data_IF_471929902732
#
_entry.id   IF_471929902732
#
_cell.length_a   1.000
_cell.length_b   1.000
_cell.length_c   1.000
_cell.angle_alpha   90.00
_cell.angle_beta   90.00
_cell.angle_gamma   90.00
#
_symmetry.space_group_name_H-M   'P 1'
#
loop_
_entity.id
_entity.type
_entity.pdbx_description
1 polymer ?
#
# COMPACT_ATOMS: atom_id res chain seq x y z
N UNK A 1 -29.07 46.14 56.78
CA UNK A 1 -29.72 45.55 55.45
C UNK A 1 -29.17 46.14 53.86
N UNK A 2 -28.95 47.01 53.65
CA UNK A 2 -28.19 47.91 52.47
C UNK A 2 -26.55 46.88 51.91
N UNK A 3 -25.87 46.77 53.01
CA UNK A 3 -24.46 46.27 52.49
C UNK A 3 -24.78 44.84 52.76
N UNK A 4 -25.82 43.80 53.28
CA UNK A 4 -25.60 42.48 52.90
C UNK A 4 -26.77 42.16 51.90
N UNK A 5 -27.35 43.54 51.12
CA UNK A 5 -27.85 43.47 49.48
C UNK A 5 -26.64 43.42 48.50
N UNK A 6 -25.95 44.36 48.58
CA UNK A 6 -25.05 45.01 47.86
C UNK A 6 -24.03 43.65 48.05
N UNK A 7 -23.36 43.00 48.96
CA UNK A 7 -22.46 41.91 49.03
C UNK A 7 -23.24 40.46 48.53
N UNK A 8 -24.40 40.10 48.59
CA UNK A 8 -25.01 39.40 47.57
C UNK A 8 -25.01 39.38 46.88
N UNK A 9 -25.45 40.94 45.84
CA UNK A 9 -25.22 41.07 44.25
C UNK A 9 -23.72 40.79 43.97
N UNK A 10 -22.57 41.22 44.43
CA UNK A 10 -21.35 40.85 44.22
C UNK A 10 -21.07 39.79 43.89
N UNK A 11 -21.66 38.87 44.87
CA UNK A 11 -21.69 37.62 44.91
C UNK A 11 -22.29 36.35 43.78
N UNK A 12 -23.51 37.13 43.83
CA UNK A 12 -24.06 36.74 42.50
C UNK A 12 -23.84 36.85 40.83
N UNK A 13 -22.64 38.01 40.98
CA UNK A 13 -22.75 38.71 39.47
C UNK A 13 -21.30 37.75 39.63
N UNK A 14 -20.88 37.45 40.29
CA UNK A 14 -18.85 36.12 40.83
C UNK A 14 -19.71 35.14 39.90
N UNK A 15 -20.72 34.23 40.67
CA UNK A 15 -21.46 33.06 40.14
C UNK A 15 -21.51 33.37 39.13
N UNK A 16 -22.26 34.06 38.47
CA UNK A 16 -22.22 34.40 37.08
C UNK A 16 -21.76 34.32 36.12
N UNK A 17 -20.20 35.37 36.15
CA UNK A 17 -19.17 35.41 35.69
C UNK A 17 -18.40 34.23 35.57
N UNK A 18 -18.41 33.14 36.62
CA UNK A 18 -17.74 32.12 36.65
C UNK A 18 -18.20 31.26 35.77
N UNK A 19 -19.89 30.65 36.54
CA UNK A 19 -20.70 30.04 35.56
C UNK A 19 -20.76 30.22 33.65
N UNK A 20 -20.40 31.57 33.32
CA UNK A 20 -20.35 31.79 31.90
C UNK A 20 -18.57 31.09 31.54
N UNK A 21 -18.08 31.29 32.25
CA UNK A 21 -16.68 31.39 31.64
C UNK A 21 -16.07 29.54 31.36
N UNK A 22 -17.01 29.15 32.29
CA UNK A 22 -16.99 27.53 32.96
C UNK A 22 -17.51 27.12 31.38
N UNK A 23 -19.01 27.23 31.06
CA UNK A 23 -19.87 27.36 29.67
C UNK A 23 -18.84 27.26 28.50
N UNK A 24 -18.49 28.65 28.10
CA UNK A 24 -17.55 29.24 27.25
C UNK A 24 -16.50 28.30 26.81
N UNK A 25 -15.59 27.31 27.80
CA UNK A 25 -14.72 26.50 28.39
C UNK A 25 -15.26 25.27 28.06
N UNK A 26 -16.31 24.96 28.09
CA UNK A 26 -16.73 23.19 28.42
C UNK A 26 -17.31 23.43 26.73
N UNK A 27 -18.15 24.04 25.96
CA UNK A 27 -18.47 24.53 24.51
C UNK A 27 -17.16 24.45 23.98
N UNK A 28 -16.32 25.05 23.83
CA UNK A 28 -15.29 25.45 22.97
C UNK A 28 -14.04 23.87 23.73
N UNK A 29 -14.10 23.17 24.68
CA UNK A 29 -13.42 21.79 24.53
C UNK A 29 -14.38 20.47 23.99
N UNK A 30 -16.14 20.92 23.69
CA UNK A 30 -16.62 19.81 23.20
C UNK A 30 -16.27 20.34 21.73
N UNK A 31 -16.57 21.13 21.11
CA UNK A 31 -16.36 21.21 19.55
C UNK A 31 -14.36 20.97 18.96
N UNK A 32 -13.57 21.23 20.13
CA UNK A 32 -12.48 20.55 19.77
C UNK A 32 -12.61 19.27 19.73
N UNK A 33 -12.90 18.37 20.83
CA UNK A 33 -13.50 16.82 20.92
C UNK A 33 -13.96 16.54 19.82
N UNK A 34 -14.73 17.15 19.40
CA UNK A 34 -16.21 16.52 18.00
C UNK A 34 -15.16 16.71 16.90
N UNK A 35 -14.43 17.58 16.56
CA UNK A 35 -13.13 18.24 15.67
C UNK A 35 -12.28 16.97 15.67
N UNK A 36 -11.49 16.39 16.91
CA UNK A 36 -11.01 15.67 16.71
C UNK A 36 -11.27 14.00 16.76
N UNK A 37 -13.02 13.86 16.89
CA UNK A 37 -13.36 12.49 16.81
C UNK A 37 -13.05 12.60 15.30
N UNK A 38 -14.14 13.70 14.86
CA UNK A 38 -13.68 13.65 13.15
C UNK A 38 -12.63 13.32 12.62
N UNK A 39 -11.23 14.22 12.79
CA UNK A 39 -10.56 13.64 12.16
C UNK A 39 -10.22 11.95 12.48
N UNK A 40 -10.23 11.81 13.70
CA UNK A 40 -9.78 9.98 13.58
C UNK A 40 -10.90 9.28 12.99
N UNK A 41 -12.27 9.85 12.87
CA UNK A 41 -12.87 8.81 11.83
C UNK A 41 -12.69 8.58 10.63
N UNK A 42 -11.97 9.72 9.66
CA UNK A 42 -11.66 9.75 8.21
C UNK A 42 -10.24 9.04 8.37
N UNK A 43 -9.40 9.17 9.26
CA UNK A 43 -8.28 8.62 8.97
C UNK A 43 -8.15 6.66 9.55
N UNK A 44 -9.08 6.12 9.94
CA UNK A 44 -9.77 4.95 10.30
C UNK A 44 -10.17 4.37 9.64
N UNK A 45 -11.71 5.21 8.51
CA UNK A 45 -11.87 4.98 7.33
C UNK A 45 -11.05 4.87 6.01
N UNK A 46 -10.24 5.70 5.70
CA UNK A 46 -8.96 5.43 5.01
C UNK A 46 -7.95 4.09 5.49
N UNK A 47 -7.74 3.99 6.44
CA UNK A 47 -6.56 3.21 6.66
C UNK A 47 -7.80 1.55 6.66
N UNK A 48 -8.83 1.68 6.59
CA UNK A 48 -10.14 0.46 6.42
C UNK A 48 -9.98 0.18 4.60
N UNK A 49 -10.28 1.35 3.95
CA UNK A 49 -10.34 1.18 2.49
C UNK A 49 -8.63 0.71 1.98
N UNK A 50 -7.92 1.10 2.18
CA UNK A 50 -6.28 0.72 2.28
C UNK A 50 -5.97 -0.47 2.30
N UNK A 51 -7.06 -1.47 3.28
CA UNK A 51 -6.25 -2.49 3.99
C UNK A 51 -7.17 -3.28 2.68
N UNK A 52 -8.08 -3.08 2.66
CA UNK A 52 -9.03 -4.01 1.82
C UNK A 52 -8.82 -3.68 0.06
N UNK A 53 -8.52 -2.39 -0.15
CA UNK A 53 -7.65 -2.52 -1.01
C UNK A 53 -6.83 -3.85 -1.62
N UNK A 54 -5.55 -3.44 -0.33
CA UNK A 54 -4.42 -4.72 -0.57
C UNK A 54 -4.64 -5.73 -0.64
N UNK A 55 -5.76 -6.38 -0.07
CA UNK A 55 -6.06 -7.56 0.01
C UNK A 55 -7.01 -8.16 -1.10
N UNK A 56 -7.84 -6.99 -1.32
CA UNK A 56 -7.77 -7.70 -3.07
C UNK A 56 -6.78 -7.40 -3.83
N UNK A 57 -5.72 -6.93 -4.22
CA UNK A 57 -4.64 -6.54 -4.80
C UNK A 57 -4.16 -8.14 -4.47
N UNK A 58 -3.91 -8.89 -2.88
CA UNK A 58 -2.87 -9.63 -2.84
C UNK A 58 -3.74 -10.89 -3.54
N UNK A 59 -5.16 -10.98 -3.62
CA UNK A 59 -5.81 -12.23 -3.89
C UNK A 59 -5.79 -12.61 -5.51
N UNK A 60 -5.88 -11.15 -6.22
CA UNK A 60 -5.92 -11.21 -7.84
C UNK A 60 -4.13 -11.55 -7.89
N UNK A 61 -3.09 -11.25 -7.51
CA UNK A 61 -1.78 -11.23 -7.73
C UNK A 61 -1.43 -12.72 -7.54
N UNK A 62 -1.86 -13.36 -6.38
CA UNK A 62 -2.01 -14.60 -6.09
C UNK A 62 -2.67 -15.90 -6.83
N UNK A 63 -3.54 -15.76 -7.46
CA UNK A 63 -4.71 -16.00 -8.90
C UNK A 63 -3.50 -16.30 -9.64
N UNK A 64 -3.66 -14.57 -10.28
CA UNK A 64 -2.28 -14.91 -11.14
C UNK A 64 -1.16 -15.93 -11.13
N UNK A 65 -0.49 -15.80 -10.18
CA UNK A 65 0.71 -16.30 -10.03
C UNK A 65 0.60 -18.26 -9.56
N UNK A 66 -0.68 -18.40 -9.48
CA UNK A 66 -0.84 -19.33 -9.01
C UNK A 66 -1.42 -20.72 -10.63
N UNK A 67 -1.61 -19.50 -10.98
CA UNK A 67 -2.04 -20.05 -13.16
C UNK A 67 -1.25 -20.24 -13.82
N UNK A 68 -1.54 -20.87 -15.04
CA UNK A 68 -0.51 -20.37 -16.02
C UNK A 68 -0.07 -19.63 -16.72
N UNK A 69 -0.39 -18.50 -16.33
CA UNK A 69 -0.51 -16.97 -17.19
C UNK A 69 0.54 -16.93 -16.63
N UNK A 70 1.19 -17.33 -15.25
CA UNK A 70 2.68 -16.81 -14.92
C UNK A 70 3.93 -16.56 -15.72
N UNK A 71 3.53 -17.78 -16.68
CA UNK A 71 4.82 -18.28 -17.79
C UNK A 71 4.81 -17.22 -18.64
N UNK A 72 3.64 -16.69 -18.82
CA UNK A 72 3.48 -15.47 -20.37
C UNK A 72 4.33 -14.12 -19.92
N UNK A 73 3.59 -14.05 -18.22
CA UNK A 73 3.97 -12.64 -17.52
C UNK A 73 5.58 -12.87 -17.48
N UNK A 74 6.33 -13.69 -17.17
CA UNK A 74 8.18 -13.95 -17.01
C UNK A 74 8.08 -13.70 -18.24
N UNK A 75 7.58 -14.16 -19.55
CA UNK A 75 8.15 -14.17 -21.11
C UNK A 75 8.01 -12.38 -21.31
N UNK A 76 6.60 -11.81 -21.00
CA UNK A 76 6.66 -10.40 -21.70
C UNK A 76 7.77 -9.39 -20.73
N UNK A 77 7.92 -9.98 -19.45
CA UNK A 77 8.92 -9.05 -18.61
C UNK A 77 10.35 -9.13 -19.73
N UNK A 78 11.03 -10.54 -19.52
CA UNK A 78 12.14 -10.86 -20.09
C UNK A 78 12.75 -10.07 -21.57
N UNK A 79 11.50 -10.20 -22.33
CA UNK A 79 11.44 -9.72 -23.73
C UNK A 79 11.75 -7.42 -23.50
N UNK A 80 10.67 -7.47 -22.17
CA UNK A 80 11.08 -5.90 -21.80
C UNK A 80 12.54 -5.87 -21.69
N UNK A 81 13.17 -6.56 -20.84
CA UNK A 81 14.42 -6.50 -20.67
C UNK A 81 15.82 -7.23 -21.67
N UNK A 82 15.24 -8.23 -22.29
CA UNK A 82 15.88 -8.87 -23.36
C UNK A 82 16.76 -7.16 -24.53
N UNK A 83 15.36 -6.15 -24.54
CA UNK A 83 15.60 -5.04 -25.47
C UNK A 83 16.51 -3.68 -24.77
N UNK A 84 16.55 -4.03 -23.38
CA UNK A 84 17.77 -2.88 -23.10
C UNK A 84 19.19 -3.12 -23.17
N UNK A 85 19.68 -2.17 -23.78
CA UNK A 85 21.44 -2.29 -24.00
C UNK A 85 22.74 -2.93 -22.83
N UNK A 86 22.04 -2.61 -21.69
CA UNK A 86 22.79 -2.83 -20.79
C UNK A 86 22.44 -4.08 -19.87
N UNK A 87 21.41 -5.10 -20.34
CA UNK A 87 21.09 -6.29 -19.87
C UNK A 87 21.42 -7.59 -20.20
N UNK A 88 23.30 -7.77 -19.72
CA UNK A 88 23.53 -8.97 -19.95
C UNK A 88 23.11 -10.08 -19.02
N UNK A 89 23.51 -11.33 -19.00
CA UNK A 89 23.37 -12.32 -18.23
C UNK A 89 21.95 -12.44 -17.31
N UNK A 90 21.06 -12.43 -18.21
CA UNK A 90 19.58 -12.49 -17.37
C UNK A 90 19.16 -13.53 -16.43
N UNK A 91 19.22 -13.76 -15.31
CA UNK A 91 18.89 -14.97 -14.27
C UNK A 91 17.71 -14.68 -14.18
N UNK A 92 16.54 -15.43 -14.29
CA UNK A 92 15.30 -15.65 -13.52
C UNK A 92 15.61 -16.65 -12.37
N UNK A 93 15.08 -16.04 -11.33
CA UNK A 93 15.06 -16.69 -10.22
C UNK A 93 13.80 -16.71 -9.30
N UNK A 94 13.41 -18.21 -9.32
CA UNK A 94 11.45 -18.74 -8.65
C UNK A 94 12.09 -19.83 -7.72
N UNK A 95 10.74 -20.13 -7.28
CA UNK A 95 10.85 -21.24 -6.85
C UNK A 95 11.11 -22.52 -7.38
N UNK A 96 11.64 -23.55 -6.75
CA UNK A 96 11.35 -24.93 -7.75
C UNK A 96 9.69 -25.49 -8.05
N UNK A 97 9.40 -25.45 -7.35
CA UNK A 97 7.64 -25.42 -8.19
C UNK A 97 7.43 -24.95 -9.53
N UNK A 98 7.76 -23.91 -9.41
CA UNK A 98 7.36 -23.07 -10.64
C UNK A 98 8.63 -23.12 -11.74
N UNK A 99 9.59 -23.53 -11.50
CA UNK A 99 10.71 -24.23 -12.50
C UNK A 99 10.43 -25.38 -13.13
N UNK A 100 9.63 -26.58 -12.81
CA UNK A 100 9.75 -27.96 -12.90
C UNK A 100 8.00 -27.60 -13.30
N UNK A 101 7.13 -26.64 -13.80
CA UNK A 101 6.03 -26.43 -14.02
C UNK A 101 6.19 -25.22 -15.41
N UNK A 102 7.35 -24.91 -15.60
CA UNK A 102 7.36 -23.45 -16.38
C UNK A 102 8.75 -23.65 -17.39
N UNK A 103 9.57 -24.48 -17.00
CA UNK A 103 10.55 -24.41 -17.27
C UNK A 103 10.87 -24.33 -19.46
N UNK A 104 10.34 -25.56 -19.59
CA UNK A 104 10.11 -26.15 -20.97
C UNK A 104 9.53 -24.46 -21.74
N UNK A 105 8.47 -24.58 -21.54
CA UNK A 105 8.07 -23.18 -21.88
C UNK A 105 8.28 -22.44 -22.14
N UNK A 106 9.00 -21.56 -20.56
CA UNK A 106 9.77 -20.34 -20.64
C UNK A 106 11.29 -20.48 -21.97
N UNK A 107 12.05 -21.50 -21.99
CA UNK A 107 13.20 -21.71 -22.52
C UNK A 107 12.79 -21.59 -23.99
N UNK A 108 11.96 -22.30 -24.32
CA UNK A 108 11.24 -22.71 -25.48
C UNK A 108 11.23 -21.01 -26.09
N UNK A 109 10.33 -20.43 -25.46
CA UNK A 109 9.65 -18.99 -25.68
C UNK A 109 11.05 -18.54 -26.32
N UNK A 110 12.04 -18.04 -25.34
CA UNK A 110 12.99 -16.99 -25.42
C UNK A 110 14.04 -17.62 -26.26
N UNK A 111 14.24 -18.40 -26.67
CA UNK A 111 15.26 -19.31 -26.85
C UNK A 111 15.76 -18.56 -28.32
N UNK A 112 14.81 -18.39 -29.14
CA UNK A 112 14.90 -17.51 -30.52
C UNK A 112 15.12 -15.89 -30.03
N UNK A 113 15.06 -15.26 -28.78
CA UNK A 113 14.90 -14.23 -28.91
C UNK A 113 16.24 -13.57 -27.79
N UNK A 114 16.70 -14.51 -27.58
CA UNK A 114 17.86 -14.08 -26.44
C UNK A 114 19.15 -14.93 -26.86
N UNK A 115 20.22 -13.51 -27.64
CA UNK A 115 21.37 -13.86 -28.31
C UNK A 115 22.87 -14.81 -26.82
N UNK A 116 22.19 -14.48 -25.37
CA UNK A 116 23.30 -14.62 -24.64
C UNK A 116 22.21 -15.38 -23.62
N UNK A 117 21.56 -16.20 -24.26
CA UNK A 117 20.87 -17.35 -22.99
C UNK A 117 19.92 -16.58 -22.05
N UNK A 118 19.04 -17.33 -21.43
CA UNK A 118 18.61 -17.21 -20.27
C UNK A 118 19.31 -18.51 -19.02
N UNK A 119 18.99 -18.28 -18.12
CA UNK A 119 19.41 -19.09 -16.64
C UNK A 119 17.94 -19.03 -15.29
N UNK A 120 17.68 -19.96 -15.75
CA UNK A 120 16.79 -20.45 -14.30
C UNK A 120 17.23 -20.87 -13.33
N UNK A 121 17.08 -20.05 -12.02
CA UNK A 121 17.61 -20.48 -10.60
C UNK A 121 16.85 -21.19 -9.77
N UNK A 122 16.73 -21.88 -8.96
CA UNK A 122 15.88 -22.40 -7.71
C UNK A 122 15.97 -21.55 -6.59
N UNK A 123 14.85 -20.87 -6.19
CA UNK A 123 15.31 -20.12 -4.54
C UNK A 123 13.87 -20.36 -3.91
N UNK A 124 14.07 -21.35 -2.88
CA UNK A 124 12.28 -21.65 -2.06
C UNK A 124 12.24 -20.58 -1.22
N UNK A 125 13.17 -19.47 -0.81
CA UNK A 125 12.76 -18.28 0.07
C UNK A 125 11.84 -17.51 -0.20
N UNK A 126 10.62 -17.47 -1.27
CA UNK A 126 9.69 -17.01 -1.47
C UNK A 126 8.45 -17.95 -2.01
N UNK A 127 6.90 -17.42 -1.70
CA UNK A 127 5.76 -18.26 -1.90
C UNK A 127 5.67 -18.19 -3.28
N UNK A 128 6.00 -17.08 -4.25
CA UNK A 128 5.40 -17.28 -5.34
C UNK A 128 6.02 -15.72 -6.38
N UNK A 129 5.97 -16.20 -7.66
CA UNK A 129 6.34 -14.94 -8.48
C UNK A 129 8.24 -15.21 -8.80
N UNK A 130 8.72 -14.56 -9.11
CA UNK A 130 10.31 -14.52 -9.54
C UNK A 130 10.95 -12.89 -9.52
N UNK A 131 12.52 -13.31 -9.28
CA UNK A 131 12.88 -12.56 -9.53
C UNK A 131 13.96 -11.83 -10.72
N UNK A 132 14.34 -11.18 -11.19
CA UNK A 132 15.07 -10.74 -12.37
C UNK A 132 17.03 -10.38 -11.78
N UNK A 133 17.63 -11.18 -11.69
CA UNK A 133 19.29 -10.83 -11.21
C UNK A 133 19.24 -10.29 -12.95
N UNK A 134 20.14 -9.21 -13.40
CA UNK A 134 20.79 -9.11 -14.75
C UNK A 134 22.62 -8.50 -14.29
N UNK A 135 23.71 -8.64 -15.15
CA UNK A 135 24.58 -8.08 -15.19
C UNK A 135 25.41 -9.19 -14.08
N UNK A 136 25.45 -10.56 -14.43
CA UNK A 136 26.15 -11.19 -12.97
C UNK A 136 25.37 -11.38 -11.79
N UNK A 137 24.22 -10.77 -11.43
CA UNK A 137 23.78 -10.11 -10.19
C UNK A 137 23.81 -8.83 -9.27
N UNK A 138 24.47 -7.88 -10.46
CA UNK A 138 24.72 -7.00 -9.79
C UNK A 138 23.68 -5.53 -9.10
N UNK A 139 22.27 -6.08 -10.12
CA UNK A 139 20.90 -5.63 -10.27
C UNK A 139 20.24 -7.23 -10.06
N UNK A 140 19.31 -6.14 -8.97
CA UNK A 140 18.05 -7.56 -9.05
C UNK A 140 16.44 -7.13 -8.72
N UNK A 141 15.40 -7.35 -9.87
CA UNK A 141 14.45 -6.48 -10.17
C UNK A 141 13.53 -7.77 -9.51
N UNK A 142 12.40 -7.65 -8.42
CA UNK A 142 11.84 -8.38 -7.70
C UNK A 142 10.02 -7.96 -8.18
N UNK A 143 10.03 -9.33 -9.23
CA UNK A 143 8.82 -9.23 -9.18
C UNK A 143 7.80 -10.80 -8.28
N UNK A 144 8.23 -10.87 -6.65
CA UNK A 144 7.48 -12.09 -6.00
C UNK A 144 5.89 -11.05 -6.11
N UNK A 145 5.46 -11.96 -5.72
CA UNK A 145 3.82 -11.68 -5.28
C UNK A 145 3.58 -10.44 -4.15
N UNK A 146 4.54 -10.70 -3.36
CA UNK A 146 4.93 -9.70 -2.58
C UNK A 146 4.74 -8.56 -2.41
N UNK A 147 6.22 -8.44 -2.79
CA UNK A 147 6.80 -7.35 -3.87
C UNK A 147 5.66 -6.59 -5.10
N UNK A 148 4.91 -7.11 -5.65
CA UNK A 148 4.00 -6.60 -6.89
C UNK A 148 3.08 -6.13 -5.80
N UNK A 149 2.26 -6.93 -4.59
CA UNK A 149 0.77 -6.28 -3.99
C UNK A 149 1.75 -5.07 -3.40
N UNK A 150 2.71 -5.19 -2.54
CA UNK A 150 3.19 -3.55 -2.37
C UNK A 150 3.57 -2.53 -2.74
N UNK A 151 3.99 -3.04 -4.42
CA UNK A 151 3.88 -1.86 -5.42
C UNK A 151 2.27 -1.03 -5.62
N UNK A 152 1.86 -2.45 -6.37
CA UNK A 152 0.66 -1.69 -6.65
C UNK A 152 -0.35 -0.80 -5.40
N UNK A 153 0.12 -1.61 -4.08
CA UNK A 153 -1.23 -0.56 -3.21
C UNK A 153 -0.61 0.36 -3.01
N UNK A 154 1.03 0.26 -2.95
CA UNK A 154 1.65 2.21 -2.73
C UNK A 154 1.18 3.33 -4.02
N UNK A 155 0.80 2.37 -5.22
CA UNK A 155 0.59 3.14 -6.28
C UNK A 155 -0.65 4.06 -6.11
N UNK A 156 -1.66 2.48 -5.81
CA UNK A 156 -3.53 2.89 -5.94
C UNK A 156 -4.12 3.90 -4.63
N UNK A 157 -3.00 3.50 -3.15
CA UNK A 157 -3.45 4.44 -2.00
C UNK A 157 -3.60 5.63 -2.21
N UNK A 158 -2.53 6.23 -2.65
CA UNK A 158 -2.80 7.58 -2.45
C UNK A 158 -4.18 8.21 -3.95
N UNK A 159 -4.52 7.86 -5.11
CA UNK A 159 -5.43 7.63 -6.22
C UNK A 159 -6.51 7.25 -5.14
N UNK A 160 -6.69 6.53 -4.04
CA UNK A 160 -8.13 5.92 -3.84
C UNK A 160 -8.50 7.03 -2.50
N UNK A 161 -7.43 7.84 -2.39
CA UNK A 161 -7.34 9.01 -1.00
C UNK A 161 -7.81 10.23 -1.83
N UNK A 162 -7.50 10.66 -3.05
CA UNK A 162 -7.49 11.61 -4.08
C UNK A 162 -9.34 11.53 -4.36
N UNK A 163 -9.51 10.47 -4.94
CA UNK A 163 -10.89 10.22 -4.79
C UNK A 163 -12.12 10.09 -3.51
N UNK A 164 -11.55 10.43 -2.63
CA UNK A 164 -12.48 9.97 -1.40
C UNK A 164 -12.17 11.51 -1.21
N UNK A 165 -11.44 12.23 -1.24
CA UNK A 165 -11.23 13.97 -1.17
C UNK A 165 -12.02 14.21 -2.18
N UNK A 166 -12.39 13.72 -3.37
CA UNK A 166 -13.46 14.97 -4.46
C UNK A 166 -14.86 14.58 -3.84
N UNK A 167 -15.22 13.09 -3.17
CA UNK A 167 -16.39 12.82 -2.74
C UNK A 167 -16.98 13.56 -1.81
N UNK A 168 -16.19 14.73 -1.17
CA UNK A 168 -16.87 15.25 -0.18
C UNK A 168 -17.20 16.83 -0.61
N UNK A 169 -17.25 17.17 -1.77
CA UNK A 169 -17.65 18.39 -2.32
C UNK A 169 -19.25 18.08 -3.10
#
# INVERSE_FOLDING_TARGET
>A
AEKIIAEAQVQADKIMAEAKAETEKMTKSSEDAIRQAGRNLLISFRESVTRELKTIISENVNAIYSSDELAGLIINIIECWANKPDAEDITVIMNSQDINRFEDNILASLKEKMLNGITLKANDNFDGGFRIAVNNGTAYYDYSAEAVVDMLSNYLSPKVTELLKEAKE
#
